data_IF_905114018668
#
_entry.id   IF_905114018668
#
_cell.length_a   1.000
_cell.length_b   1.000
_cell.length_c   1.000
_cell.angle_alpha   90.00
_cell.angle_beta   90.00
_cell.angle_gamma   90.00
#
_symmetry.space_group_name_H-M   'P 1'
#
loop_
_entity.id
_entity.type
_entity.pdbx_description
1 polymer ?
#
# COMPACT_ATOMS: atom_id res chain seq x y z
N UNK A 1 -11.22 -17.61 -13.06
CA UNK A 1 -10.15 -17.07 -12.49
C UNK A 1 -11.04 -15.77 -11.80
N UNK A 2 -10.33 -15.40 -10.42
CA UNK A 2 -11.14 -14.43 -9.68
C UNK A 2 -10.91 -12.60 -10.23
N UNK A 3 -11.68 -12.12 -11.03
CA UNK A 3 -11.49 -10.96 -11.61
C UNK A 3 -11.81 -9.86 -10.56
N UNK A 4 -10.63 -9.99 -9.68
CA UNK A 4 -10.51 -9.19 -8.22
C UNK A 4 -9.81 -8.02 -9.12
N UNK A 5 -10.12 -7.11 -9.35
CA UNK A 5 -9.20 -6.02 -9.73
C UNK A 5 -7.77 -5.45 -9.11
N UNK A 6 -6.68 -5.52 -9.56
CA UNK A 6 -5.57 -5.49 -9.20
C UNK A 6 -5.07 -3.55 -8.57
N UNK A 7 -4.90 -3.36 -7.12
CA UNK A 7 -4.67 -2.05 -7.33
C UNK A 7 -3.50 -1.77 -8.45
N UNK A 8 -3.32 -0.29 -8.96
CA UNK A 8 -2.72 0.46 -9.98
C UNK A 8 -1.27 0.71 -9.28
N UNK A 9 -1.18 0.58 -8.53
CA UNK A 9 0.28 0.72 -7.40
C UNK A 9 0.76 -0.51 -7.24
N UNK A 10 0.28 -1.61 -7.16
CA UNK A 10 0.73 -2.97 -7.29
C UNK A 10 0.89 -3.24 -8.75
N UNK A 11 0.66 -2.79 -9.66
CA UNK A 11 1.21 -3.36 -11.16
C UNK A 11 1.98 -2.24 -11.24
N UNK A 12 2.17 -1.05 -11.32
CA UNK A 12 3.21 -0.31 -11.59
C UNK A 12 4.50 -0.89 -10.79
N UNK A 13 4.62 -1.28 -9.95
CA UNK A 13 6.28 -1.81 -9.00
C UNK A 13 6.50 -3.17 -9.82
N UNK A 14 5.40 -3.88 -10.56
CA UNK A 14 5.72 -5.14 -10.73
C UNK A 14 5.92 -4.94 -12.30
N UNK A 15 5.52 -3.61 -12.98
CA UNK A 15 6.05 -3.53 -14.56
C UNK A 15 7.25 -3.18 -14.52
N UNK A 16 7.51 -2.00 -13.35
CA UNK A 16 9.27 -1.37 -12.88
C UNK A 16 10.23 -2.60 -12.98
N UNK A 17 10.01 -3.40 -11.87
CA UNK A 17 10.66 -4.54 -11.95
C UNK A 17 10.99 -5.49 -13.52
N UNK A 18 9.92 -6.06 -13.70
CA UNK A 18 10.18 -6.22 -15.10
C UNK A 18 10.95 -5.74 -16.09
N UNK A 19 10.93 -4.03 -16.33
CA UNK A 19 12.04 -3.48 -17.34
C UNK A 19 12.77 -3.41 -16.70
N UNK A 20 13.17 -3.26 -16.09
CA UNK A 20 14.64 -3.42 -15.11
C UNK A 20 15.02 -4.79 -15.02
N UNK A 21 14.75 -6.24 -15.23
CA UNK A 21 15.01 -7.53 -14.95
C UNK A 21 15.53 -7.43 -16.78
N UNK A 22 14.59 -6.88 -17.83
CA UNK A 22 14.58 -7.45 -19.13
C UNK A 22 16.21 -6.40 -19.87
N UNK A 23 15.68 -4.92 -19.25
CA UNK A 23 17.13 -3.99 -19.22
C UNK A 23 18.32 -4.89 -18.81
N UNK A 24 18.27 -5.36 -17.97
CA UNK A 24 19.55 -5.97 -17.23
C UNK A 24 20.07 -6.99 -18.04
N UNK A 25 19.39 -8.23 -18.46
CA UNK A 25 19.92 -8.77 -19.36
C UNK A 25 19.82 -8.99 -20.67
N UNK A 26 19.69 -7.99 -21.33
CA UNK A 26 20.33 -7.70 -22.42
C UNK A 26 21.48 -6.96 -21.95
N UNK A 27 21.68 -6.23 -20.76
CA UNK A 27 23.32 -5.54 -20.39
C UNK A 27 24.18 -6.57 -20.57
N UNK A 28 24.08 -7.52 -19.95
CA UNK A 28 24.55 -8.56 -18.78
C UNK A 28 24.31 -10.04 -19.66
N UNK A 29 25.43 -10.53 -19.98
CA UNK A 29 25.26 -12.46 -20.53
C UNK A 29 24.69 -13.25 -19.79
N UNK A 30 25.52 -12.55 -18.62
CA UNK A 30 25.48 -13.68 -17.04
C UNK A 30 24.10 -13.41 -16.76
N UNK A 31 23.14 -12.93 -16.32
CA UNK A 31 22.17 -12.49 -15.52
C UNK A 31 21.06 -13.00 -16.03
N UNK A 32 19.70 -13.47 -14.82
CA UNK A 32 18.83 -14.05 -14.98
C UNK A 32 17.93 -13.75 -13.85
N UNK A 33 16.55 -13.50 -14.25
CA UNK A 33 15.99 -13.65 -13.06
C UNK A 33 15.86 -14.62 -11.58
N UNK A 34 16.26 -15.50 -12.03
CA UNK A 34 16.40 -16.77 -11.10
C UNK A 34 17.99 -16.44 -10.34
N UNK A 35 19.11 -16.02 -11.23
CA UNK A 35 20.40 -15.99 -10.17
C UNK A 35 20.27 -15.53 -9.22
N UNK A 36 21.17 -15.55 -8.44
CA UNK A 36 21.56 -15.27 -6.68
C UNK A 36 20.86 -13.19 -6.85
N UNK A 37 21.15 -12.61 -8.10
CA UNK A 37 20.59 -11.32 -7.96
C UNK A 37 19.17 -11.23 -8.08
N UNK A 38 18.75 -11.53 -9.55
CA UNK A 38 17.14 -12.09 -9.97
C UNK A 38 16.22 -12.42 -8.12
N UNK A 39 16.94 -13.43 -7.83
CA UNK A 39 16.46 -13.92 -6.29
C UNK A 39 16.37 -12.65 -5.63
N UNK A 40 17.34 -11.76 -5.38
CA UNK A 40 17.32 -10.72 -4.28
C UNK A 40 15.94 -9.69 -4.66
N UNK A 41 16.43 -9.18 -6.28
CA UNK A 41 15.57 -8.66 -6.53
C UNK A 41 13.78 -8.65 -6.63
N UNK A 42 13.59 -10.15 -6.73
CA UNK A 42 12.29 -10.85 -6.12
C UNK A 42 11.54 -10.40 -5.33
N UNK A 43 12.50 -10.66 -3.94
CA UNK A 43 12.54 -10.74 -2.66
C UNK A 43 12.08 -9.07 -2.26
N UNK A 44 12.57 -8.29 -3.09
CA UNK A 44 12.69 -6.58 -3.14
C UNK A 44 11.24 -6.37 -3.57
N UNK A 45 10.78 -6.67 -4.75
CA UNK A 45 9.66 -6.75 -4.97
C UNK A 45 8.64 -7.18 -4.35
N UNK A 46 8.63 -8.28 -3.64
CA UNK A 46 7.61 -8.82 -2.65
C UNK A 46 7.54 -8.50 -1.54
N UNK A 47 8.57 -7.70 -1.09
CA UNK A 47 8.61 -6.87 0.04
C UNK A 47 7.79 -5.30 -0.04
N UNK A 48 8.20 -4.54 -1.12
CA UNK A 48 7.39 -3.81 -1.81
C UNK A 48 6.07 -3.25 -1.71
N UNK A 49 5.62 -4.45 -2.41
CA UNK A 49 4.26 -4.97 -2.80
C UNK A 49 3.44 -5.53 -1.69
N UNK A 50 4.30 -6.27 -0.30
CA UNK A 50 3.72 -5.93 0.86
C UNK A 50 3.19 -4.87 1.90
N UNK A 51 4.45 -3.96 1.63
CA UNK A 51 4.50 -2.90 2.53
C UNK A 51 3.37 -1.73 2.35
N UNK A 52 3.13 -1.43 0.42
CA UNK A 52 2.12 -0.94 0.06
C UNK A 52 0.61 -1.27 0.36
N UNK A 53 0.66 -2.54 0.52
CA UNK A 53 -0.76 -3.01 1.34
C UNK A 53 -0.91 -3.01 2.90
N UNK A 54 0.32 -3.03 3.02
CA UNK A 54 -0.14 -3.00 5.16
C UNK A 54 0.00 -1.08 5.25
N UNK A 55 0.51 -0.14 4.35
CA UNK A 55 0.18 1.44 4.48
C UNK A 55 -0.68 1.53 3.66
N UNK A 56 -1.46 0.95 2.59
CA UNK A 56 -3.00 1.03 2.44
C UNK A 56 -4.00 0.67 3.47
N UNK A 57 -3.82 -0.28 4.18
CA UNK A 57 -4.80 -0.89 5.38
C UNK A 57 -4.67 -0.01 6.49
N UNK A 58 -3.45 1.02 7.01
CA UNK A 58 -3.19 1.77 7.79
C UNK A 58 -3.98 3.27 7.80
N UNK A 59 -3.88 3.35 6.78
CA UNK A 59 -4.59 4.39 6.32
C UNK A 59 -6.06 4.52 6.39
N UNK A 60 -6.72 2.69 5.83
CA UNK A 60 -8.69 3.10 5.71
C UNK A 60 -8.63 2.92 7.51
N UNK A 61 -8.21 2.28 8.10
CA UNK A 61 -8.30 2.02 9.55
C UNK A 61 -8.15 3.48 10.21
N UNK A 62 -7.00 4.06 9.62
CA UNK A 62 -7.28 5.69 10.82
C UNK A 62 -8.15 6.93 10.25
N UNK A 63 -8.35 5.88 8.95
CA UNK A 63 -9.75 7.03 8.61
C UNK A 63 -11.59 6.55 9.10
N UNK A 64 -11.14 5.22 9.03
CA UNK A 64 -12.46 4.41 9.88
C UNK A 64 -12.53 4.90 11.53
N UNK A 65 -11.06 5.22 12.59
CA UNK A 65 -11.04 5.87 14.15
C UNK A 65 -11.51 7.25 13.64
N UNK A 66 -11.25 8.00 12.73
CA UNK A 66 -11.59 9.56 12.59
C UNK A 66 -12.87 9.38 12.63
N UNK A 67 -13.79 8.47 11.62
CA UNK A 67 -15.14 8.53 11.29
C UNK A 67 -15.70 8.85 12.77
N UNK A 68 -15.45 7.54 13.22
CA UNK A 68 -16.17 7.12 14.92
C UNK A 68 -15.88 8.70 16.21
N UNK A 69 -14.65 9.15 15.86
CA UNK A 69 -14.11 10.19 16.70
C UNK A 69 -15.43 11.35 16.45
N UNK A 70 -15.37 11.58 14.95
CA UNK A 70 -16.53 12.84 14.89
C UNK A 70 -17.84 12.72 14.96
N UNK A 71 -18.84 11.32 14.90
CA UNK A 71 -19.57 10.87 15.63
C UNK A 71 -20.09 10.89 16.75
N UNK A 72 -19.08 10.84 17.64
CA UNK A 72 -18.48 11.14 18.98
C UNK A 72 -19.22 12.81 19.60
N UNK A 73 -17.80 13.38 18.11
CA UNK A 73 -18.50 14.64 18.95
C UNK A 73 -19.50 15.29 18.70
N UNK A 74 -20.35 14.91 17.12
CA UNK A 74 -21.60 15.87 16.70
C UNK A 74 -22.82 14.68 17.83
N UNK A 75 -22.40 14.02 18.34
CA UNK A 75 -22.98 13.22 19.23
C UNK A 75 -23.23 13.80 20.45
N UNK A 76 -22.08 14.74 20.92
CA UNK A 76 -22.12 15.64 22.32
C UNK A 76 -23.09 16.69 21.94
N UNK A 77 -23.83 17.18 22.68
CA UNK A 77 -25.34 18.27 22.49
C UNK A 77 -24.46 19.18 23.07
N UNK A 78 -24.50 20.44 22.48
CA UNK A 78 -24.36 21.94 22.75
C UNK A 78 -24.55 21.77 24.86
N UNK A 79 -23.59 21.86 25.23
CA UNK A 79 -24.29 22.01 26.93
C UNK A 79 -24.89 23.82 26.68
N UNK A 80 -26.07 24.01 26.75
CA UNK A 80 -26.87 25.12 26.92
C UNK A 80 -26.32 25.80 28.10
N UNK A 81 -25.79 27.10 27.83
CA UNK A 81 -25.56 27.95 28.73
C UNK A 81 -26.29 28.64 29.48
N UNK A 82 -27.39 27.77 30.22
CA UNK A 82 -28.89 28.13 30.88
C UNK A 82 -28.71 27.57 32.10
N UNK A 83 -27.55 27.96 33.02
CA UNK A 83 -27.63 27.73 34.24
C UNK A 83 -26.25 28.04 35.08
N UNK A 84 -26.46 29.85 34.95
CA UNK A 84 -26.01 30.66 35.81
C UNK A 84 -26.52 31.14 36.88
N UNK A 85 -26.13 31.19 38.18
CA UNK A 85 -26.56 31.59 39.60
C UNK A 85 -26.92 33.32 39.51
#
# INVERSE_FOLDING_TARGET
>A
MSNVPVPDDVVQVVEQYVEGELSDAVKFDNRAPLDESGIWSLHRLAANIYAKGFEAGTRVEGERQRQVQRRARDQRPARTKDEAP
#
